data_IF_519594754927
#
_entry.id   IF_519594754927
#
_cell.length_a   1.000
_cell.length_b   1.000
_cell.length_c   1.000
_cell.angle_alpha   90.00
_cell.angle_beta   90.00
_cell.angle_gamma   90.00
#
_symmetry.space_group_name_H-M   'P 1'
#
loop_
_entity.id
_entity.type
_entity.pdbx_description
1 polymer ?
#
# COMPACT_ATOMS: atom_id res chain seq x y z
N UNK A 1 19.62 -7.03 16.88
CA UNK A 1 18.73 -6.77 15.67
C UNK A 1 18.35 -6.33 14.97
N UNK A 2 18.28 -6.57 13.80
CA UNK A 2 17.96 -5.45 12.77
C UNK A 2 16.58 -4.50 13.04
N UNK A 3 16.86 -3.05 13.03
CA UNK A 3 15.56 -3.14 13.05
C UNK A 3 15.10 -2.57 12.26
N UNK A 4 13.68 -3.41 12.01
CA UNK A 4 12.51 -2.90 11.07
C UNK A 4 12.07 -1.94 10.42
N UNK A 5 11.73 -1.56 8.98
CA UNK A 5 11.81 -0.38 8.47
C UNK A 5 10.32 -0.23 7.95
N UNK A 6 9.58 -0.69 8.89
CA UNK A 6 7.86 -0.50 8.43
C UNK A 6 7.12 0.94 8.15
N UNK A 7 6.26 0.77 7.14
CA UNK A 7 5.48 2.27 7.06
C UNK A 7 3.80 1.44 6.22
N UNK A 8 3.09 2.24 6.66
CA UNK A 8 2.10 2.31 5.70
C UNK A 8 1.98 3.60 4.85
N UNK A 9 1.33 3.13 3.60
CA UNK A 9 1.18 4.23 2.46
C UNK A 9 0.07 4.12 2.08
N UNK A 10 -0.47 5.30 1.89
CA UNK A 10 -2.28 5.73 1.98
C UNK A 10 -2.34 6.27 1.26
N UNK A 11 -3.48 6.25 -0.13
CA UNK A 11 -4.17 7.44 -1.07
C UNK A 11 -5.78 6.92 -0.94
N UNK A 12 -6.07 7.98 -0.78
CA UNK A 12 -7.75 7.74 -1.37
C UNK A 12 -8.48 6.76 -0.58
N UNK A 13 -7.76 6.85 0.82
CA UNK A 13 -8.76 5.54 1.22
C UNK A 13 -8.21 4.30 1.29
N UNK A 14 -7.52 4.17 0.04
CA UNK A 14 -6.78 2.85 0.05
C UNK A 14 -5.25 2.60 0.83
N UNK A 15 -4.52 1.63 0.89
CA UNK A 15 -3.48 1.47 1.48
C UNK A 15 -2.38 0.46 1.71
N UNK A 16 -1.57 0.21 1.28
CA UNK A 16 -0.36 -0.64 1.63
C UNK A 16 0.34 -0.70 2.92
N UNK A 17 0.96 -1.81 2.97
CA UNK A 17 2.06 -1.95 4.52
C UNK A 17 3.58 -2.31 3.79
N UNK A 18 4.40 -1.60 3.43
CA UNK A 18 5.95 -1.82 3.00
C UNK A 18 6.81 -1.68 4.04
N UNK A 19 7.68 -3.21 4.04
CA UNK A 19 8.87 -3.15 5.07
C UNK A 19 10.03 -2.81 3.91
N UNK A 20 11.01 -1.75 4.91
CA UNK A 20 12.05 -1.36 3.67
C UNK A 20 13.19 -1.93 4.02
N UNK A 21 14.50 -2.00 2.86
CA UNK A 21 15.58 -2.83 3.06
C UNK A 21 16.17 -2.15 4.88
N UNK A 22 15.98 -1.08 5.03
CA UNK A 22 17.07 -0.05 6.39
C UNK A 22 16.49 1.75 6.03
N UNK A 23 16.92 2.08 6.57
CA UNK A 23 16.86 3.86 6.87
C UNK A 23 17.07 4.50 5.68
N UNK A 24 17.33 4.24 4.71
CA UNK A 24 18.15 5.02 3.95
C UNK A 24 17.00 4.42 2.74
N UNK A 25 16.69 3.52 2.30
CA UNK A 25 15.58 2.93 1.70
C UNK A 25 14.32 3.38 1.81
N UNK A 26 13.59 3.04 3.23
CA UNK A 26 12.74 4.02 4.16
C UNK A 26 12.27 5.22 3.58
N UNK A 27 13.54 6.24 4.22
CA UNK A 27 13.40 7.59 3.39
C UNK A 27 13.39 7.87 2.20
N UNK A 28 13.94 7.19 1.00
CA UNK A 28 14.04 7.09 -0.59
C UNK A 28 12.12 6.92 -0.54
N UNK A 29 11.91 6.19 -0.31
CA UNK A 29 10.33 5.44 -0.38
C UNK A 29 9.43 6.56 0.22
N UNK A 30 9.93 6.94 1.37
CA UNK A 30 8.92 7.91 2.35
C UNK A 30 8.80 9.60 1.11
N UNK A 31 9.78 9.74 0.15
CA UNK A 31 9.84 10.93 -0.41
C UNK A 31 9.32 10.77 -1.53
N UNK A 32 9.52 9.39 -2.44
CA UNK A 32 8.58 9.31 -3.57
C UNK A 32 7.24 8.97 -3.39
N UNK A 33 6.62 8.39 -2.25
CA UNK A 33 5.12 8.15 -2.14
C UNK A 33 4.76 9.85 -1.59
N UNK A 34 5.16 10.60 -0.76
CA UNK A 34 4.92 11.74 -0.24
C UNK A 34 4.70 12.81 -1.95
N UNK A 35 5.99 12.43 -2.63
CA UNK A 35 5.86 13.11 -4.10
C UNK A 35 4.62 13.18 -4.65
N UNK A 36 4.32 11.83 -4.87
CA UNK A 36 2.89 11.20 -5.56
C UNK A 36 1.74 11.31 -4.65
N UNK A 37 1.60 12.34 -4.04
CA UNK A 37 0.80 12.56 -2.93
C UNK A 37 0.20 11.28 -2.05
N UNK A 38 0.81 9.97 -1.81
CA UNK A 38 0.54 9.74 -0.50
C UNK A 38 0.99 9.86 0.88
N UNK A 39 -0.18 9.39 2.13
CA UNK A 39 0.54 9.79 3.16
C UNK A 39 1.38 8.60 3.84
N UNK A 40 2.44 8.98 4.36
CA UNK A 40 3.92 7.86 5.04
C UNK A 40 3.03 7.83 6.59
N UNK A 41 2.88 6.67 6.82
CA UNK A 41 3.22 6.51 8.76
C UNK A 41 3.74 5.39 8.70
N UNK A 42 5.00 6.37 9.60
CA UNK A 42 6.09 4.76 10.33
C UNK A 42 4.95 3.31 10.88
N UNK A 43 5.25 2.69 11.11
CA UNK A 43 4.62 1.29 11.61
C UNK A 43 5.72 0.48 12.68
N UNK A 44 5.51 0.52 13.76
CA UNK A 44 5.86 -0.60 14.23
C UNK A 44 4.97 -2.39 14.38
N UNK A 45 5.94 -3.29 14.67
CA UNK A 45 5.76 -4.31 14.54
C UNK A 45 4.10 -4.65 15.34
N UNK A 46 4.14 -3.99 16.41
CA UNK A 46 3.09 -4.07 17.31
C UNK A 46 1.81 -4.32 16.98
N UNK A 47 1.81 -2.54 16.02
CA UNK A 47 0.98 -2.05 15.17
C UNK A 47 0.28 -3.20 14.22
N UNK A 48 1.15 -3.05 13.04
CA UNK A 48 0.64 -3.83 12.36
C UNK A 48 -0.04 -4.65 12.39
N UNK A 49 -0.12 -5.64 13.62
CA UNK A 49 -1.26 -7.12 13.50
C UNK A 49 -2.76 -6.78 13.70
N UNK A 50 -3.51 -5.96 14.70
CA UNK A 50 -4.60 -5.22 15.21
C UNK A 50 -4.78 -4.30 14.01
N UNK A 51 -4.01 -3.11 13.51
CA UNK A 51 -4.59 -1.91 12.78
C UNK A 51 -4.99 -2.28 11.48
N UNK A 52 -3.41 -3.10 10.78
CA UNK A 52 -2.78 -3.43 9.33
C UNK A 52 -3.13 -4.57 8.67
N UNK A 53 -4.14 -5.26 9.58
CA UNK A 53 -4.18 -6.90 8.70
C UNK A 53 -5.56 -6.39 7.95
N UNK A 54 -5.13 -7.01 6.87
CA UNK A 54 -5.59 -7.14 5.35
C UNK A 54 -5.13 -6.45 4.48
N UNK A 55 -4.37 -5.23 5.06
CA UNK A 55 -3.71 -4.43 3.71
C UNK A 55 -3.07 -5.32 3.05
N UNK A 56 -2.34 -4.86 1.53
CA UNK A 56 -1.66 -5.71 0.79
C UNK A 56 -0.09 -5.38 1.90
N UNK A 57 0.86 -6.50 1.54
CA UNK A 57 2.34 -6.00 2.20
C UNK A 57 3.50 -6.28 0.91
N UNK A 58 4.41 -6.03 1.19
CA UNK A 58 5.18 -5.66 0.22
C UNK A 58 6.75 -5.88 1.70
N UNK A 59 7.22 -6.99 1.14
CA UNK A 59 8.80 -6.98 1.77
C UNK A 59 10.14 -6.74 0.71
N UNK A 60 10.54 -5.24 0.77
CA UNK A 60 11.78 -4.68 0.14
C UNK A 60 12.72 -5.49 0.54
N UNK A 61 12.64 -6.10 1.53
CA UNK A 61 14.19 -7.05 1.72
C UNK A 61 14.21 -7.87 1.07
N UNK A 62 13.34 -8.92 0.28
CA UNK A 62 13.37 -9.97 -0.69
C UNK A 62 13.32 -8.81 -1.74
N UNK A 63 14.38 -9.97 -3.06
CA UNK A 63 14.98 -9.29 -3.95
C UNK A 63 14.15 -9.33 -4.77
N UNK A 64 12.95 -10.34 -5.17
CA UNK A 64 11.94 -10.32 -5.77
C UNK A 64 10.96 -9.26 -6.11
N UNK A 65 10.35 -8.93 -4.79
CA UNK A 65 9.33 -7.92 -4.56
C UNK A 65 10.11 -6.82 -4.85
N UNK A 66 11.30 -6.38 -4.20
CA UNK A 66 11.80 -5.35 -4.62
C UNK A 66 12.37 -4.94 -5.86
N UNK A 67 12.37 -5.96 -7.21
CA UNK A 67 12.55 -5.67 -8.68
C UNK A 67 11.44 -5.20 -9.44
N UNK A 68 10.24 -5.71 -8.50
CA UNK A 68 9.23 -5.35 -8.95
C UNK A 68 8.18 -4.64 -8.72
N UNK A 69 8.37 -4.04 -7.10
CA UNK A 69 7.60 -3.04 -6.41
C UNK A 69 7.82 -1.77 -7.01
N UNK A 70 6.66 -1.20 -7.59
CA UNK A 70 6.75 0.02 -7.81
C UNK A 70 5.47 1.04 -7.62
N UNK A 71 5.42 2.34 -6.90
CA UNK A 71 4.69 3.19 -6.19
C UNK A 71 3.55 3.65 -7.67
N UNK A 72 4.09 3.63 -8.42
CA UNK A 72 3.14 4.05 -9.65
C UNK A 72 2.55 2.92 -10.05
N UNK A 73 2.49 1.80 -10.11
CA UNK A 73 1.72 0.56 -10.92
C UNK A 73 0.76 -0.03 -9.59
N UNK A 74 1.09 0.82 -7.71
CA UNK A 74 0.66 0.84 -6.97
C UNK A 74 -0.77 1.59 -7.30
N UNK A 75 -0.69 3.11 -7.51
CA UNK A 75 -1.57 3.73 -7.79
C UNK A 75 -2.78 3.50 -9.36
N UNK A 76 -1.77 2.96 -10.04
CA UNK A 76 -2.24 2.52 -11.17
C UNK A 76 -3.22 1.48 -11.28
N UNK A 77 -3.27 0.91 -10.31
CA UNK A 77 -3.87 -0.70 -10.11
C UNK A 77 -5.46 0.44 -9.08
N UNK A 78 -4.91 1.04 -7.95
CA UNK A 78 -6.16 1.57 -7.30
C UNK A 78 -6.89 2.48 -8.31
N UNK A 79 -6.34 3.14 -9.22
CA UNK A 79 -7.40 3.82 -10.22
C UNK A 79 -7.96 3.16 -11.22
N UNK A 80 -7.39 1.97 -11.61
CA UNK A 80 -8.27 1.07 -12.61
C UNK A 80 -9.69 0.25 -11.81
N UNK A 81 -9.10 0.03 -10.14
CA UNK A 81 -10.22 -0.51 -9.15
C UNK A 81 -10.96 0.46 -8.84
N UNK A 82 -11.13 1.89 -8.70
CA UNK A 82 -11.85 2.97 -8.28
C UNK A 82 -13.07 2.80 -9.90
N UNK A 83 -12.27 2.89 -10.83
CA UNK A 83 -12.92 2.94 -12.15
C UNK A 83 -13.69 1.86 -12.46
N UNK A 84 -13.26 0.32 -12.02
CA UNK A 84 -14.28 -0.61 -12.02
C UNK A 84 -15.64 -0.43 -11.18
N UNK A 85 -15.51 -0.04 -10.24
CA UNK A 85 -16.82 0.10 -9.01
C UNK A 85 -17.45 1.08 -9.57
N UNK A 86 -17.19 2.49 -10.01
CA UNK A 86 -17.91 3.46 -10.75
C UNK A 86 -18.37 3.10 -11.94
N UNK A 87 -18.18 1.82 -12.71
CA UNK A 87 -18.67 1.62 -13.74
C UNK A 87 -19.66 0.59 -13.14
N UNK A 88 -20.16 0.37 -12.32
CA UNK A 88 -21.06 -1.23 -11.67
C UNK A 88 -21.81 -0.11 -11.30
N UNK A 89 -22.22 1.36 -10.52
CA UNK A 89 -23.35 2.10 -10.31
C UNK A 89 -24.63 1.82 -11.29
N UNK A 90 -24.61 0.66 -12.17
CA UNK A 90 -25.58 0.89 -12.73
C UNK A 90 -25.92 -1.11 -13.20
N UNK A 91 -26.47 -1.37 -11.69
CA UNK A 91 -27.47 -2.86 -12.29
C UNK A 91 -27.89 -3.46 -10.41
N UNK A 92 -28.95 -2.02 -10.11
CA UNK A 92 -29.54 -2.40 -9.13
C UNK A 92 -30.88 -3.68 -9.42
N UNK A 93 -30.41 -5.13 -9.49
CA UNK A 93 -31.20 -6.17 -9.74
C UNK A 93 -30.68 -7.45 -9.20
N UNK A 94 -30.43 -8.02 -8.02
CA UNK A 94 -30.70 -8.97 -7.19
C UNK A 94 -30.81 -9.22 -6.33
N UNK A 95 -32.69 -8.25 -5.74
CA UNK A 95 -33.33 -9.18 -4.99
C UNK A 95 -33.72 -10.46 -5.39
N UNK A 96 -33.22 -11.38 -4.33
CA UNK A 96 -33.88 -12.68 -4.61
C UNK A 96 -34.88 -12.61 -3.39
N UNK A 97 -36.12 -13.00 -3.54
CA UNK A 97 -37.35 -13.30 -2.45
C UNK A 97 -37.42 -14.56 -2.23
#
# INVERSE_FOLDING_TARGET
MSQRHLMFLQKDGSGIVVEALGSSGYESLKQEAEAKGMTCQPLSMEDFYPDYRGYRYFDLRNSVTRETFSIDHVLEAWEADKKHHEGHEGTEEWFIH
#
